data_IF_259623967926
#
_entry.id   IF_259623967926
#
_cell.length_a   1.000
_cell.length_b   1.000
_cell.length_c   1.000
_cell.angle_alpha   90.00
_cell.angle_beta   90.00
_cell.angle_gamma   90.00
#
_symmetry.space_group_name_H-M   'P 1'
#
loop_
_entity.id
_entity.type
_entity.pdbx_description
1 polymer ?
#
# COMPACT_ATOMS: atom_id res chain seq x y z
N UNK A 1 -5.02 -12.14 -6.56
CA UNK A 1 -3.96 -11.91 -5.87
C UNK A 1 -2.40 -12.36 -6.27
N UNK A 2 -2.39 -13.17 -6.69
CA UNK A 2 -1.75 -14.42 -7.50
C UNK A 2 -0.74 -13.14 -8.64
N UNK A 3 -2.19 -12.68 -9.49
CA UNK A 3 -2.00 -11.70 -10.62
C UNK A 3 -0.42 -10.11 -10.42
N UNK A 4 -1.35 -9.65 -9.23
CA UNK A 4 -0.46 -8.45 -8.62
C UNK A 4 0.81 -9.26 -8.03
N UNK A 5 1.13 -9.88 -7.46
CA UNK A 5 1.79 -10.91 -7.24
C UNK A 5 3.06 -10.46 -8.05
N UNK A 6 2.55 -11.83 -8.91
CA UNK A 6 3.07 -12.07 -10.15
C UNK A 6 3.91 -10.51 -11.23
N UNK A 7 3.28 -9.24 -11.45
CA UNK A 7 3.40 -8.69 -12.26
C UNK A 7 4.49 -7.67 -11.25
N UNK A 8 4.70 -7.46 -9.57
CA UNK A 8 5.43 -7.08 -8.84
C UNK A 8 6.70 -8.10 -8.50
N UNK A 9 6.49 -9.12 -8.78
CA UNK A 9 8.33 -10.20 -8.51
C UNK A 9 8.41 -10.32 -10.05
N UNK A 10 8.27 -9.99 -11.11
CA UNK A 10 8.74 -9.99 -12.48
C UNK A 10 9.70 -9.13 -13.05
N UNK A 11 10.50 -9.56 -12.66
CA UNK A 11 11.58 -7.91 -13.20
C UNK A 11 11.98 -7.59 -14.50
N UNK A 12 10.84 -8.06 -15.55
CA UNK A 12 10.85 -7.70 -16.86
C UNK A 12 9.46 -7.57 -16.99
N UNK A 13 8.62 -7.23 -15.90
CA UNK A 13 7.11 -6.54 -16.20
C UNK A 13 7.86 -5.49 -16.31
N UNK A 14 6.11 -4.55 -17.10
CA UNK A 14 6.06 -3.41 -17.80
C UNK A 14 6.08 -2.28 -16.27
N UNK A 15 5.73 -3.00 -15.13
CA UNK A 15 5.39 -1.99 -13.90
C UNK A 15 7.06 -1.88 -13.03
N UNK A 16 7.90 -2.51 -13.35
CA UNK A 16 8.98 -2.52 -12.67
C UNK A 16 9.88 -2.20 -13.41
N UNK A 17 9.94 -1.66 -14.85
CA UNK A 17 10.53 -1.08 -15.99
C UNK A 17 9.78 0.00 -16.26
N UNK A 18 9.31 0.72 -15.35
CA UNK A 18 8.71 2.32 -15.56
C UNK A 18 9.47 3.38 -15.64
N UNK A 19 10.09 3.98 -16.63
CA UNK A 19 11.43 5.10 -16.97
C UNK A 19 10.70 6.15 -15.92
N UNK A 20 10.78 6.19 -14.84
CA UNK A 20 10.31 7.57 -13.91
C UNK A 20 11.03 7.68 -12.98
N UNK A 21 11.70 9.20 -12.36
CA UNK A 21 12.53 9.15 -11.59
C UNK A 21 11.58 9.20 -9.96
N UNK A 22 11.04 8.06 -9.83
CA UNK A 22 10.43 7.66 -8.32
C UNK A 22 11.25 7.32 -7.81
N UNK A 23 11.53 7.21 -6.44
CA UNK A 23 12.30 6.65 -5.80
C UNK A 23 12.34 5.10 -5.50
N UNK A 24 10.75 4.73 -5.50
CA UNK A 24 10.74 3.22 -4.98
C UNK A 24 10.50 2.41 -6.31
N UNK A 25 10.82 2.99 -7.75
CA UNK A 25 11.63 2.75 -8.82
C UNK A 25 13.17 2.27 -9.35
N UNK A 26 13.82 3.62 -9.02
CA UNK A 26 15.16 3.84 -8.71
C UNK A 26 15.95 2.76 -7.96
N UNK A 27 17.16 1.98 -8.77
CA UNK A 27 17.78 1.39 -8.26
C UNK A 27 18.50 1.57 -6.98
N UNK A 28 19.03 2.77 -7.88
CA UNK A 28 19.84 3.63 -6.50
C UNK A 28 19.41 3.85 -5.01
N UNK A 29 17.67 3.59 -4.52
CA UNK A 29 17.18 4.04 -3.91
C UNK A 29 17.26 2.51 -2.38
N UNK A 30 17.66 1.67 -3.19
CA UNK A 30 17.82 0.54 -2.06
C UNK A 30 19.65 0.59 -2.19
N UNK A 31 20.33 0.97 -3.36
CA UNK A 31 22.05 1.00 -2.98
C UNK A 31 22.12 2.10 -1.83
N UNK A 32 21.46 3.15 -1.94
CA UNK A 32 21.52 4.03 -0.77
C UNK A 32 20.83 3.80 0.31
N UNK A 33 20.01 2.94 0.30
CA UNK A 33 19.32 2.26 1.81
C UNK A 33 18.11 3.34 1.98
N UNK A 34 17.66 4.08 1.03
CA UNK A 34 16.32 4.96 1.18
C UNK A 34 14.96 3.43 1.31
N UNK A 35 15.39 2.95 0.68
CA UNK A 35 14.55 1.60 0.77
C UNK A 35 15.54 0.59 1.30
N UNK A 36 15.30 -0.04 2.99
CA UNK A 36 16.15 -1.20 2.98
C UNK A 36 16.34 -2.57 2.48
N UNK A 37 15.06 -2.81 1.54
CA UNK A 37 15.34 -3.93 0.69
C UNK A 37 14.45 -4.21 -0.49
N UNK A 38 14.86 -5.02 -1.37
CA UNK A 38 14.22 -5.39 -2.45
C UNK A 38 12.96 -5.94 -2.26
N UNK A 39 12.73 -6.43 -0.88
CA UNK A 39 11.42 -7.05 -0.19
C UNK A 39 10.42 -5.52 0.68
N UNK A 40 11.34 -4.36 0.86
CA UNK A 40 10.35 -3.56 1.29
C UNK A 40 9.73 -2.71 0.01
N UNK A 41 11.01 -2.70 -1.15
CA UNK A 41 10.50 -2.47 -2.25
C UNK A 41 8.71 -2.50 -3.11
N UNK A 42 9.09 -4.30 -3.03
CA UNK A 42 8.22 -4.75 -3.28
C UNK A 42 6.92 -4.74 -2.61
N UNK A 43 6.51 -4.80 -1.63
CA UNK A 43 5.63 -4.37 -0.34
C UNK A 43 4.90 -2.66 -0.69
N UNK A 44 5.67 -1.74 -1.25
CA UNK A 44 5.69 0.02 -1.16
C UNK A 44 5.13 -0.63 -2.60
N UNK A 45 5.41 -1.08 -3.94
CA UNK A 45 4.70 -1.40 -5.43
C UNK A 45 3.13 -2.03 -4.88
N UNK A 46 3.44 -3.01 -4.51
CA UNK A 46 1.98 -3.99 -4.15
C UNK A 46 1.16 -2.86 -3.20
N UNK A 47 1.22 -2.15 -2.59
CA UNK A 47 0.33 -1.10 -2.26
C UNK A 47 -0.08 -0.03 -2.69
N UNK A 48 1.12 0.28 -4.05
CA UNK A 48 0.50 1.18 -4.97
C UNK A 48 -0.31 0.91 -5.43
N UNK A 49 0.36 -0.66 -6.16
CA UNK A 49 -1.12 -1.20 -7.32
C UNK A 49 -2.05 -1.63 -6.95
N UNK A 50 -2.02 -2.00 -5.95
CA UNK A 50 -3.96 -2.19 -4.67
C UNK A 50 -4.66 -1.12 -4.98
N UNK A 51 -3.91 0.36 -4.16
CA UNK A 51 -4.42 1.79 -4.75
C UNK A 51 -5.11 2.20 -5.93
N UNK A 52 -4.39 2.12 -6.50
CA UNK A 52 -4.13 2.35 -8.15
C UNK A 52 -5.37 1.37 -8.77
N UNK A 53 -5.34 0.23 -8.71
CA UNK A 53 -7.32 -0.90 -9.17
C UNK A 53 -8.03 -0.22 -8.31
N UNK A 54 -7.95 0.06 -7.07
CA UNK A 54 -9.24 0.66 -6.50
C UNK A 54 -9.52 1.94 -6.99
N UNK A 55 -8.66 2.78 -7.19
CA UNK A 55 -8.64 4.53 -7.41
C UNK A 55 -9.59 4.32 -9.08
N UNK A 56 -8.72 3.81 -9.85
CA UNK A 56 -9.04 3.64 -11.38
C UNK A 56 -9.84 3.17 -11.71
N UNK A 57 -10.14 1.82 -11.73
CA UNK A 57 -11.06 0.36 -11.48
C UNK A 57 -12.52 0.69 -10.85
N UNK A 58 -12.93 1.66 -10.04
CA UNK A 58 -14.04 1.48 -9.48
C UNK A 58 -15.30 0.63 -9.58
N UNK A 59 -15.86 -0.20 -9.22
CA UNK A 59 -16.60 -1.34 -9.85
C UNK A 59 -16.32 -2.23 -10.43
N UNK A 60 -15.41 -2.43 -11.03
CA UNK A 60 -14.80 -3.66 -11.94
C UNK A 60 -14.93 -4.99 -11.01
N UNK A 61 -14.87 -6.42 -11.92
CA UNK A 61 -14.11 -7.64 -10.89
C UNK A 61 -13.46 -7.43 -10.49
N UNK A 62 -12.40 -6.50 -10.61
CA UNK A 62 -10.35 -7.07 -10.34
C UNK A 62 -10.90 -6.23 -8.58
N UNK A 63 -11.43 -5.09 -8.74
CA UNK A 63 -11.98 -4.48 -7.14
C UNK A 63 -12.80 -5.43 -6.67
N UNK A 64 -13.93 -5.68 -7.14
CA UNK A 64 -14.55 -6.47 -6.37
C UNK A 64 -14.22 -7.79 -5.53
N UNK A 65 -13.18 -8.63 -6.30
CA UNK A 65 -12.55 -9.38 -5.45
C UNK A 65 -11.24 -8.81 -4.90
N UNK A 66 -11.19 -8.08 -4.84
CA UNK A 66 -9.61 -7.24 -3.98
C UNK A 66 -10.22 -7.25 -2.95
N UNK A 67 -11.61 -6.43 -2.64
CA UNK A 67 -12.12 -6.04 -1.20
C UNK A 67 -13.06 -7.23 -0.82
N UNK A 68 -13.31 -8.11 -1.55
CA UNK A 68 -14.25 -9.67 -0.99
C UNK A 68 -13.71 -10.69 -0.06
N UNK A 69 -14.63 -10.44 0.81
CA UNK A 69 -13.64 -11.50 2.29
C UNK A 69 -14.34 -12.66 2.26
N UNK A 70 -13.80 -14.13 1.88
CA UNK A 70 -14.12 -15.00 1.89
C UNK A 70 -14.33 -15.87 2.64
N UNK A 71 -13.74 -15.40 4.23
CA UNK A 71 -12.96 -16.28 5.35
C UNK A 71 -14.56 -15.65 6.00
N UNK A 72 -15.88 -15.25 5.91
CA UNK A 72 -17.08 -15.11 6.43
C UNK A 72 -18.04 -16.59 6.16
N UNK A 73 -17.86 -17.20 6.58
CA UNK A 73 -19.48 -18.29 6.69
C UNK A 73 -20.71 -17.56 6.93
N UNK A 74 -22.19 -17.58 6.19
CA UNK A 74 -23.22 -17.38 6.07
C UNK A 74 -23.43 -15.82 6.30
N UNK A 75 -23.87 -15.32 5.10
CA UNK A 75 -25.30 -14.08 4.99
C UNK A 75 -25.14 -12.94 5.71
N UNK A 76 -23.88 -12.18 5.86
CA UNK A 76 -22.98 -11.40 5.93
C UNK A 76 -22.18 -10.45 4.45
N UNK A 77 -22.46 -9.65 4.87
CA UNK A 77 -21.84 -8.40 3.46
C UNK A 77 -20.53 -8.84 3.35
N UNK A 78 -20.30 -9.68 2.44
CA UNK A 78 -18.74 -10.22 2.59
C UNK A 78 -17.88 -8.78 1.97
N UNK A 79 -17.71 -7.79 2.20
CA UNK A 79 -16.88 -6.42 2.05
C UNK A 79 -16.52 -5.95 3.16
N UNK A 80 -15.84 -6.97 4.06
CA UNK A 80 -15.36 -6.55 5.40
C UNK A 80 -13.91 -6.27 5.00
N UNK A 81 -13.15 -5.38 5.92
CA UNK A 81 -11.98 -5.26 5.99
C UNK A 81 -10.84 -6.55 6.19
N UNK A 82 -10.26 -6.59 5.92
CA UNK A 82 -9.21 -7.96 5.87
C UNK A 82 -7.97 -7.59 5.91
N UNK A 83 -7.11 -7.99 6.09
CA UNK A 83 -5.41 -8.04 5.60
C UNK A 83 -5.10 -8.85 4.71
N UNK A 84 -4.56 -7.97 3.62
CA UNK A 84 -3.96 -8.57 2.24
C UNK A 84 -2.77 -9.35 2.08
N UNK A 85 -2.62 -10.73 1.93
CA UNK A 85 -1.40 -11.22 2.14
C UNK A 85 -0.86 -11.73 0.51
N UNK A 86 0.60 -11.37 0.66
CA UNK A 86 1.15 -11.53 -0.26
C UNK A 86 2.07 -12.25 -0.22
N UNK A 87 3.29 -13.04 -1.21
CA UNK A 87 4.08 -13.85 -0.89
C UNK A 87 5.31 -13.40 -1.64
N UNK A 88 6.72 -13.40 -0.94
CA UNK A 88 7.79 -12.53 -1.43
C UNK A 88 8.73 -13.46 -0.66
N UNK A 89 9.43 -14.12 -2.05
CA UNK A 89 10.84 -15.13 -1.76
C UNK A 89 9.36 -16.14 -0.85
N UNK A 90 10.36 -16.97 0.75
CA UNK A 90 10.25 -17.65 1.44
C UNK A 90 8.90 -17.02 2.58
N UNK A 91 8.69 -16.46 2.33
CA UNK A 91 7.69 -15.71 3.11
C UNK A 91 6.54 -15.01 2.91
N UNK A 92 5.19 -15.15 3.75
CA UNK A 92 4.17 -14.38 3.90
C UNK A 92 4.27 -13.46 4.28
N UNK A 93 3.85 -12.31 3.43
CA UNK A 93 3.66 -10.97 4.67
C UNK A 93 2.17 -10.28 4.00
N UNK A 94 1.58 -10.04 5.44
CA UNK A 94 0.46 -9.74 5.83
C UNK A 94 0.06 -8.35 5.68
N UNK A 95 -0.57 -7.76 5.25
CA UNK A 95 -0.60 -5.89 4.51
C UNK A 95 -1.81 -5.41 5.47
N UNK A 96 -1.26 -4.31 6.23
CA UNK A 96 -2.44 -3.92 7.42
C UNK A 96 -2.85 -4.25 8.31
N UNK A 97 -3.88 -4.24 9.09
CA UNK A 97 -4.28 -4.91 10.40
C UNK A 97 -3.36 -4.60 11.94
N UNK A 98 -2.83 -3.99 11.33
CA UNK A 98 -1.44 -3.45 12.23
C UNK A 98 -1.76 -1.91 12.84
N UNK A 99 -1.34 -1.87 14.32
CA UNK A 99 -1.36 -0.16 14.71
C UNK A 99 -0.23 0.38 15.05
N UNK A 100 0.81 -0.44 15.52
CA UNK A 100 2.58 -0.37 15.30
C UNK A 100 3.17 -1.45 15.56
N UNK A 101 4.51 -1.10 15.39
CA UNK A 101 5.67 -2.63 15.88
C UNK A 101 6.43 -1.73 17.09
N UNK A 102 6.99 -2.80 18.00
CA UNK A 102 8.10 -2.85 18.35
C UNK A 102 9.38 -3.24 18.03
N UNK A 103 10.68 -3.30 18.17
CA UNK A 103 11.63 -4.15 17.65
C UNK A 103 12.57 -5.16 18.87
N UNK A 104 12.27 -6.10 18.67
CA UNK A 104 13.42 -7.01 19.67
C UNK A 104 14.78 -7.41 19.20
N UNK A 105 15.52 -7.71 19.68
CA UNK A 105 16.69 -7.76 19.36
C UNK A 105 16.83 -9.15 20.02
N UNK A 106 17.43 -10.39 19.04
CA UNK A 106 17.51 -11.91 19.89
C UNK A 106 18.40 -12.26 19.29
N UNK A 107 19.09 -12.99 20.22
CA UNK A 107 20.98 -13.49 19.77
C UNK A 107 20.48 -14.99 19.73
N UNK A 108 20.54 -15.16 18.62
CA UNK A 108 20.45 -16.68 17.95
C UNK A 108 21.89 -17.56 16.88
N UNK A 109 22.23 -18.57 17.73
CA UNK A 109 23.64 -18.88 16.74
C UNK A 109 24.66 -18.02 16.82
N UNK A 110 25.45 -16.80 17.51
CA UNK A 110 26.29 -15.92 17.86
C UNK A 110 25.92 -14.32 16.70
N UNK A 111 24.69 -14.63 16.08
CA UNK A 111 24.01 -13.23 15.03
C UNK A 111 23.00 -12.61 15.89
N UNK A 112 22.92 -11.63 15.87
CA UNK A 112 22.28 -10.85 16.22
C UNK A 112 21.06 -10.33 15.17
N UNK A 113 19.46 -10.96 15.74
CA UNK A 113 18.35 -10.86 14.82
C UNK A 113 17.44 -9.87 15.35
N UNK A 114 17.24 -9.29 14.56
CA UNK A 114 16.01 -7.88 14.44
C UNK A 114 15.03 -8.49 14.28
N UNK A 115 14.00 -8.86 15.47
CA UNK A 115 12.18 -9.29 14.94
C UNK A 115 11.80 -7.93 15.25
N UNK A 116 10.69 -8.16 14.81
CA UNK A 116 9.70 -7.06 14.62
C UNK A 116 8.19 -7.67 15.37
N UNK A 117 7.44 -7.03 16.54
CA UNK A 117 6.33 -7.57 17.05
C UNK A 117 5.64 -6.68 16.34
N UNK A 118 4.33 -6.77 16.06
CA UNK A 118 3.49 -6.39 15.60
C UNK A 118 1.86 -6.38 16.27
N UNK A 119 1.84 -5.12 16.47
CA UNK A 119 0.55 -5.18 17.51
C UNK A 119 -1.00 -4.84 16.58
N UNK A 120 -1.66 -5.88 16.88
CA UNK A 120 -2.96 -6.35 15.78
C UNK A 120 -3.49 -4.71 16.03
N UNK A 121 -4.62 -4.61 15.01
CA UNK A 121 -5.70 -3.55 15.03
C UNK A 121 -6.69 -3.51 14.00
N UNK A 122 -7.41 -2.45 13.69
CA UNK A 122 -8.19 -2.29 12.78
C UNK A 122 -8.04 -1.91 11.79
N UNK A 123 -6.75 -1.26 11.53
CA UNK A 123 -5.98 -0.38 10.56
C UNK A 123 -5.80 -1.37 9.56
N UNK A 124 -7.02 -1.41 8.84
CA UNK A 124 -6.58 -2.11 7.12
C UNK A 124 -6.35 -1.27 5.69
N UNK A 125 -6.03 -1.54 4.92
CA UNK A 125 -5.31 -1.29 3.75
C UNK A 125 -6.87 -0.63 3.33
N UNK A 126 -8.03 -1.24 3.52
CA UNK A 126 -8.99 -0.67 2.91
C UNK A 126 -10.11 -0.95 4.59
N UNK A 127 -10.85 0.18 4.42
CA UNK A 127 -11.74 0.26 5.61
C UNK A 127 -13.32 0.83 5.10
N UNK A 128 -14.23 0.58 5.78
CA UNK A 128 -15.33 1.46 5.23
C UNK A 128 -15.48 2.64 6.37
N UNK A 129 -15.80 3.73 5.32
CA UNK A 129 -16.02 5.09 5.95
C UNK A 129 -17.24 5.51 5.84
N UNK A 130 -17.56 5.86 7.39
CA UNK A 130 -19.17 6.10 7.44
C UNK A 130 -19.52 7.26 6.80
N UNK A 131 -18.47 8.60 6.51
CA UNK A 131 -18.69 9.84 5.67
C UNK A 131 -18.05 10.22 4.87
N UNK A 132 -17.97 10.71 3.37
CA UNK A 132 -17.19 10.61 2.52
C UNK A 132 -17.11 12.32 2.41
N UNK A 133 -16.00 12.79 3.31
CA UNK A 133 -15.67 14.16 2.87
C UNK A 133 -14.87 14.28 1.54
N UNK A 134 -15.77 14.95 0.87
CA UNK A 134 -15.19 15.83 -0.63
C UNK A 134 -14.44 17.35 -0.23
N UNK A 135 -13.57 17.36 -0.42
CA UNK A 135 -12.72 18.64 -0.34
C UNK A 135 -12.84 18.57 -1.31
N UNK A 136 -13.31 19.69 -2.00
CA UNK A 136 -13.58 20.68 -3.21
C UNK A 136 -13.25 21.70 -2.84
N UNK A 137 -11.39 21.74 -3.53
CA UNK A 137 -11.14 23.10 -3.95
C UNK A 137 -11.18 24.04 -4.98
N UNK A 138 -12.85 24.54 -3.96
CA UNK A 138 -13.78 25.43 -4.48
C UNK A 138 -12.87 26.86 -4.86
N UNK A 139 -12.66 27.01 -6.39
CA UNK A 139 -12.41 28.30 -6.56
C UNK A 139 -11.49 29.18 -6.39
N UNK A 140 -9.94 29.47 -6.80
CA UNK A 140 -9.13 30.86 -6.51
C UNK A 140 -10.28 31.75 -6.29
N UNK A 141 -10.68 32.65 -5.58
CA UNK A 141 -11.58 33.91 -5.54
C UNK A 141 -10.34 34.85 -5.68
N UNK A 142 -9.98 35.14 -6.94
CA UNK A 142 -8.85 36.28 -7.25
C UNK A 142 -9.34 37.63 -7.10
N UNK A 143 -9.70 38.51 -6.23
CA UNK A 143 -10.22 39.68 -6.19
C UNK A 143 -9.71 40.92 -6.48
N UNK A 144 -10.11 40.43 -7.96
CA UNK A 144 -9.48 41.93 -9.02
C UNK A 144 -9.48 42.81 -8.35
N UNK A 145 -9.94 43.79 -8.03
CA UNK A 145 -9.73 44.41 -6.93
C UNK A 145 -8.60 44.77 -5.90
N UNK A 146 -7.57 43.91 -5.23
CA UNK A 146 -6.65 43.72 -4.41
C UNK A 146 -5.84 43.80 -5.24
N UNK A 147 -5.60 44.00 -6.58
CA UNK A 147 -4.64 44.47 -7.51
C UNK A 147 -4.04 45.40 -7.74
N UNK A 148 -5.33 46.42 -7.37
CA UNK A 148 -4.88 48.21 -7.32
C UNK A 148 -3.91 48.47 -6.28
N UNK A 149 -4.14 47.96 -5.06
CA UNK A 149 -3.84 48.20 -3.70
C UNK A 149 -1.98 47.67 -3.92
N UNK A 150 -1.65 46.31 -4.86
CA UNK A 150 -0.07 45.96 -5.17
C UNK A 150 0.45 47.00 -6.34
N UNK A 151 -0.38 48.25 -7.31
CA UNK A 151 0.48 48.65 -8.18
C UNK A 151 0.86 50.23 -7.41
#
# INVERSE_FOLDING_TARGET
>A
MSEIQNEITDEQSKFNNLDDNITVLEDSSITNKIIKSNIERQIYLTVALVYYIYFNQNNDLLTTALLFNNKLDDNSNNFTPKQLSFNYGAYTYHIGGYTNYSTKQEVQNNKVIIRYDLKQSNNFVFQPVTQIMQMTRNKEIINKYSFILLW
#
